data_IF_374727374958
#
_entry.id   IF_374727374958
#
_cell.length_a   1.000
_cell.length_b   1.000
_cell.length_c   1.000
_cell.angle_alpha   90.00
_cell.angle_beta   90.00
_cell.angle_gamma   90.00
#
_symmetry.space_group_name_H-M   'P 1'
#
loop_
_entity.id
_entity.type
_entity.pdbx_description
1 polymer ?
#
# COMPACT_ATOMS: atom_id res chain seq x y z
N UNK A 1 5.27 -25.49 -14.88
CA UNK A 1 5.77 -23.76 -14.82
C UNK A 1 5.96 -23.90 -13.14
N UNK A 2 7.71 -23.27 -12.74
CA UNK A 2 8.03 -22.69 -11.62
C UNK A 2 6.53 -21.77 -10.99
N UNK A 3 5.87 -21.92 -10.01
CA UNK A 3 5.00 -21.00 -9.49
C UNK A 3 6.16 -19.78 -8.70
N UNK A 4 6.23 -19.05 -9.39
CA UNK A 4 7.21 -17.77 -8.68
C UNK A 4 6.19 -17.32 -7.75
N UNK A 5 6.45 -17.36 -6.94
CA UNK A 5 5.10 -16.52 -5.58
C UNK A 5 5.31 -15.02 -5.98
N UNK A 6 4.35 -14.57 -7.31
CA UNK A 6 4.69 -12.90 -7.40
C UNK A 6 3.79 -11.97 -5.60
N UNK A 7 4.64 -10.80 -5.39
CA UNK A 7 4.30 -9.97 -4.46
C UNK A 7 3.30 -9.38 -5.14
N UNK A 8 1.95 -9.20 -4.59
CA UNK A 8 1.13 -8.03 -4.60
C UNK A 8 0.72 -7.13 -4.23
N UNK A 9 0.90 -5.92 -4.43
CA UNK A 9 0.77 -4.57 -4.39
C UNK A 9 -0.76 -4.20 -4.26
N UNK A 10 -2.04 -3.87 -3.36
CA UNK A 10 -3.56 -3.78 -3.90
C UNK A 10 -3.39 -2.51 -2.91
N UNK A 11 -3.40 -0.70 -3.57
CA UNK A 11 -4.19 0.15 -2.92
C UNK A 11 -4.98 0.12 -3.30
N UNK A 12 -6.31 0.45 -1.95
CA UNK A 12 -7.52 0.87 -2.28
C UNK A 12 -7.80 2.18 -1.64
N UNK A 13 -8.62 2.56 -2.20
CA UNK A 13 -9.48 3.86 -1.51
C UNK A 13 -10.88 3.44 -2.06
N UNK A 14 -11.43 3.13 -0.98
CA UNK A 14 -13.19 3.13 -1.25
C UNK A 14 -14.28 3.95 -1.28
N UNK A 15 -13.60 5.17 -0.94
CA UNK A 15 -14.70 6.64 -1.17
C UNK A 15 -14.32 6.84 -2.41
N UNK A 16 -13.50 6.65 -2.83
CA UNK A 16 -13.38 7.12 -4.79
C UNK A 16 -13.36 6.08 -5.72
N UNK A 17 -14.15 4.82 -4.59
CA UNK A 17 -14.02 3.58 -5.57
C UNK A 17 -12.44 3.54 -6.40
N UNK A 18 -11.75 3.98 -6.18
CA UNK A 18 -10.60 3.79 -6.80
C UNK A 18 -9.64 2.22 -6.00
N UNK A 19 -9.24 1.43 -7.24
CA UNK A 19 -7.91 0.66 -6.52
C UNK A 19 -6.26 0.69 -8.13
N UNK A 20 -5.66 0.47 -7.40
CA UNK A 20 -4.33 0.51 -8.06
C UNK A 20 -3.83 -1.28 -7.76
N UNK A 21 -3.62 -1.79 -8.84
CA UNK A 21 -2.69 -3.41 -8.63
C UNK A 21 -1.42 -3.28 -8.99
N UNK A 22 -0.28 -3.65 -8.88
CA UNK A 22 0.89 -3.85 -8.98
C UNK A 22 1.68 -5.20 -8.38
N UNK A 23 1.94 -6.39 -9.81
CA UNK A 23 2.67 -7.26 -9.26
C UNK A 23 4.28 -6.56 -9.03
N UNK A 24 4.88 -7.90 -8.42
CA UNK A 24 6.32 -7.55 -8.42
C UNK A 24 6.85 -9.16 -8.48
N UNK A 25 8.11 -8.86 -8.70
CA UNK A 25 8.40 -10.79 -8.80
C UNK A 25 8.85 -11.14 -6.83
N UNK A 26 9.90 -10.10 -6.78
CA UNK A 26 9.93 -10.16 -5.15
C UNK A 26 9.00 -9.39 -3.94
N UNK A 27 8.86 -9.50 -2.77
CA UNK A 27 8.55 -8.54 -1.73
C UNK A 27 9.74 -8.22 -1.19
N UNK A 28 10.54 -6.98 -1.67
CA UNK A 28 11.49 -6.24 -1.10
C UNK A 28 11.15 -4.89 -0.21
N UNK A 29 11.28 -4.58 0.29
CA UNK A 29 11.41 -2.88 1.45
C UNK A 29 11.61 -1.76 0.03
N UNK A 30 12.49 -2.13 -1.23
CA UNK A 30 12.79 -0.88 -2.23
C UNK A 30 11.08 -1.25 -3.02
N UNK A 31 10.27 -2.78 -3.58
CA UNK A 31 9.73 -2.28 -3.92
C UNK A 31 8.51 -1.85 -3.63
N UNK A 32 8.39 -1.78 -2.07
CA UNK A 32 7.32 -1.24 -1.32
C UNK A 32 7.75 0.05 -1.00
N UNK A 33 8.87 0.82 -1.23
CA UNK A 33 9.38 2.14 -1.21
C UNK A 33 8.50 2.95 -2.66
N UNK A 34 9.24 2.14 -3.22
CA UNK A 34 8.48 2.61 -4.92
C UNK A 34 6.72 2.74 -4.91
N UNK A 35 6.46 1.84 -4.21
CA UNK A 35 5.00 2.06 -4.46
C UNK A 35 4.36 3.33 -3.59
N UNK A 36 5.03 3.72 -2.49
CA UNK A 36 4.47 4.55 -1.91
C UNK A 36 4.51 6.25 -2.48
N UNK A 37 6.13 5.79 -3.07
CA UNK A 37 6.28 7.02 -3.72
C UNK A 37 5.50 7.38 -4.94
N UNK A 38 5.31 6.21 -5.51
CA UNK A 38 3.93 6.58 -6.64
C UNK A 38 2.46 6.71 -5.89
N UNK A 39 2.24 6.38 -4.60
CA UNK A 39 0.81 6.84 -4.18
C UNK A 39 0.58 8.13 -3.67
N UNK A 40 2.18 8.96 -3.73
CA UNK A 40 2.34 10.07 -2.98
C UNK A 40 2.36 11.04 -4.41
N UNK A 41 3.01 10.80 -5.36
CA UNK A 41 3.36 11.58 -6.43
C UNK A 41 2.45 11.70 -7.66
N UNK A 42 1.76 10.61 -7.88
CA UNK A 42 1.22 9.96 -8.66
C UNK A 42 -0.26 9.69 -8.87
N UNK A 43 -0.72 9.05 -7.57
CA UNK A 43 -1.98 8.74 -7.15
C UNK A 43 -3.05 9.96 -6.54
N UNK A 44 -1.81 10.78 -5.49
CA UNK A 44 -2.43 11.63 -5.13
C UNK A 44 -1.45 13.02 -4.80
N UNK A 45 -0.91 13.62 -6.00
CA UNK A 45 0.09 14.70 -5.77
C UNK A 45 -0.40 15.34 -5.78
N UNK A 46 -1.41 16.23 -5.29
CA UNK A 46 -2.00 17.46 -4.23
C UNK A 46 -2.61 16.95 -3.01
N UNK A 47 -2.36 15.56 -2.38
CA UNK A 47 -2.80 15.69 -1.15
C UNK A 47 -1.63 15.99 0.14
N UNK A 48 -2.09 17.29 0.88
CA UNK A 48 -1.83 17.14 1.96
C UNK A 48 -1.42 16.81 2.98
N UNK A 49 -1.97 15.55 2.82
CA UNK A 49 -1.51 13.94 4.07
C UNK A 49 -2.38 12.97 3.22
N UNK A 50 -1.66 11.86 3.27
CA UNK A 50 -1.96 10.65 2.55
C UNK A 50 -1.80 9.45 4.05
N UNK A 51 -3.32 9.09 4.55
CA UNK A 51 -3.27 7.98 6.01
C UNK A 51 -3.59 6.91 5.43
N UNK A 52 -2.43 6.12 5.60
CA UNK A 52 -2.28 4.71 5.05
C UNK A 52 -2.48 3.88 5.98
N UNK A 53 -3.52 2.95 5.53
CA UNK A 53 -3.62 1.80 6.73
C UNK A 53 -2.89 0.82 6.17
N UNK A 54 -2.65 -0.37 6.45
CA UNK A 54 -1.36 -1.22 5.88
C UNK A 54 -1.40 -2.39 7.31
N UNK A 55 -0.84 -3.41 6.99
CA UNK A 55 -0.80 -4.23 7.93
C UNK A 55 0.78 -3.93 8.86
N UNK A 56 0.67 -4.31 9.98
CA UNK A 56 1.91 -4.59 10.37
C UNK A 56 3.53 -4.99 10.33
N UNK A 57 3.84 -5.17 8.95
CA UNK A 57 5.22 -5.28 9.24
C UNK A 57 6.27 -4.63 8.81
N UNK A 58 7.39 -5.23 8.61
CA UNK A 58 8.71 -4.87 8.92
C UNK A 58 8.95 -4.07 7.89
N UNK A 59 8.51 -3.87 7.07
CA UNK A 59 8.72 -2.76 5.39
C UNK A 59 7.88 -2.01 5.73
N UNK A 60 6.38 -1.98 6.50
CA UNK A 60 5.25 -0.80 6.29
C UNK A 60 5.82 0.28 7.25
N UNK A 61 6.94 0.90 7.45
CA UNK A 61 7.25 1.94 8.47
C UNK A 61 8.18 3.09 7.52
N UNK A 62 7.62 4.02 8.49
CA UNK A 62 8.58 5.53 7.36
C UNK A 62 10.21 5.78 7.34
N UNK A 63 10.54 4.27 8.41
CA UNK A 63 12.12 4.19 8.22
C UNK A 63 12.18 3.52 7.23
N UNK A 64 11.56 2.70 6.56
CA UNK A 64 11.93 2.04 5.01
C UNK A 64 11.93 3.06 3.45
N UNK A 65 11.77 4.25 3.91
CA UNK A 65 11.67 5.29 2.88
C UNK A 65 13.21 5.45 3.22
N UNK A 66 13.96 5.81 3.89
CA UNK A 66 15.20 5.89 4.20
C UNK A 66 16.01 4.97 3.88
N UNK A 67 15.83 3.77 3.63
CA UNK A 67 16.41 2.35 2.74
C UNK A 67 16.05 2.67 1.25
N UNK A 68 15.53 3.12 0.74
CA UNK A 68 14.58 3.12 -0.80
C UNK A 68 15.34 4.27 -1.43
N UNK A 69 15.68 5.39 -0.52
CA UNK A 69 15.80 6.59 -0.75
C UNK A 69 16.46 7.42 -0.36
N UNK A 70 17.37 8.58 -0.98
CA UNK A 70 18.29 9.50 -0.65
C UNK A 70 17.53 10.22 0.94
N UNK A 71 18.15 10.92 1.61
CA UNK A 71 17.65 11.08 2.69
C UNK A 71 16.28 12.79 2.24
N UNK A 72 17.21 13.61 1.59
CA UNK A 72 15.86 14.51 1.12
C UNK A 72 14.94 14.04 0.44
N UNK A 73 14.70 12.90 -0.87
CA UNK A 73 13.89 12.39 -1.22
C UNK A 73 12.72 11.50 -0.07
N UNK A 74 13.09 10.80 0.58
CA UNK A 74 12.67 10.12 2.33
C UNK A 74 11.78 11.29 2.96
N UNK A 75 12.40 12.15 3.72
CA UNK A 75 12.57 13.27 3.84
C UNK A 75 10.76 14.13 3.75
N UNK A 76 11.12 13.91 2.42
CA UNK A 76 9.79 15.00 1.55
C UNK A 76 8.76 14.03 1.78
N UNK A 77 8.78 12.55 1.20
CA UNK A 77 7.64 11.50 1.45
C UNK A 77 7.21 11.34 2.64
N UNK A 78 8.48 11.11 3.75
CA UNK A 78 7.17 10.65 5.00
C UNK A 78 6.72 12.21 5.93
N UNK A 79 6.94 13.41 4.99
CA UNK A 79 6.08 14.49 5.59
C UNK A 79 4.70 14.36 4.84
N UNK A 80 4.15 13.94 3.93
CA UNK A 80 2.84 13.57 3.23
C UNK A 80 2.57 12.15 3.36
N UNK A 81 2.87 11.04 4.41
CA UNK A 81 2.40 9.90 4.34
C UNK A 81 2.62 10.00 6.23
N UNK A 82 1.40 9.08 6.47
CA UNK A 82 1.26 8.85 7.69
C UNK A 82 0.39 7.50 8.11
N UNK A 83 0.88 6.45 8.67
CA UNK A 83 0.75 4.86 8.64
C UNK A 83 0.20 5.06 9.67
N UNK A 84 -1.16 3.93 9.78
CA UNK A 84 -2.08 2.95 10.87
C UNK A 84 -1.93 2.50 10.41
N UNK A 85 -2.32 0.73 11.54
CA UNK A 85 -2.41 -0.08 11.79
C UNK A 85 -3.68 -0.70 12.17
N UNK A 86 -4.44 -1.16 11.65
CA UNK A 86 -5.76 -2.09 11.68
C UNK A 86 -5.73 -1.98 12.68
N UNK A 87 -6.70 -1.68 13.78
CA UNK A 87 -7.18 -2.44 15.08
C UNK A 87 -7.52 -4.22 15.38
N UNK A 88 -7.05 -4.68 16.09
CA UNK A 88 -6.80 -6.37 16.04
C UNK A 88 -7.86 -6.72 16.00
N UNK A 89 -8.88 -6.37 16.17
CA UNK A 89 -10.54 -6.94 16.11
C UNK A 89 -11.51 -5.89 14.96
N UNK A 90 -10.90 -5.44 13.87
CA UNK A 90 -11.66 -4.33 13.23
C UNK A 90 -12.55 -4.78 11.97
N UNK A 91 -14.02 -4.30 11.86
CA UNK A 91 -14.63 -4.74 10.30
C UNK A 91 -14.00 -4.06 9.64
N UNK A 92 -13.03 -3.51 9.44
CA UNK A 92 -12.48 -2.41 8.18
C UNK A 92 -11.01 -3.65 7.08
N UNK A 93 -10.81 -5.13 8.09
CA UNK A 93 -10.19 -6.52 7.58
C UNK A 93 -11.10 -6.60 6.25
N UNK A 94 -12.92 -6.41 6.75
CA UNK A 94 -13.76 -6.77 5.55
C UNK A 94 -13.37 -6.31 4.19
N UNK A 95 -13.31 -4.96 3.63
CA UNK A 95 -13.43 -4.60 2.62
C UNK A 95 -12.07 -5.02 1.69
N UNK A 96 -10.87 -4.69 2.43
CA UNK A 96 -9.53 -5.59 2.56
C UNK A 96 -9.79 -6.70 1.92
N UNK A 97 -10.28 -7.90 2.67
CA UNK A 97 -10.34 -9.03 2.04
C UNK A 97 -11.33 -9.39 1.36
N UNK A 98 -12.24 -8.78 1.33
CA UNK A 98 -12.71 -8.83 0.09
C UNK A 98 -12.77 -8.09 -1.26
N UNK A 99 -12.00 -6.77 -1.74
CA UNK A 99 -11.38 -6.77 -2.67
C UNK A 99 -10.14 -7.53 -3.02
N UNK A 100 -9.32 -8.56 -2.25
CA UNK A 100 -8.22 -9.03 -2.38
C UNK A 100 -8.79 -10.32 -2.61
N UNK A 101 -9.94 -10.97 -2.34
CA UNK A 101 -10.69 -12.41 -3.10
C UNK A 101 -10.94 -12.06 -4.24
N UNK A 102 -11.97 -10.77 -4.31
CA UNK A 102 -12.00 -10.75 -6.20
C UNK A 102 -10.71 -10.35 -7.22
N UNK A 103 -9.50 -9.71 -6.39
CA UNK A 103 -8.56 -9.60 -7.53
C UNK A 103 -7.46 -11.68 -7.47
N UNK A 104 -7.94 -12.01 -6.60
CA UNK A 104 -6.99 -13.47 -6.10
C UNK A 104 -8.13 -14.46 -7.37
N UNK A 105 -8.98 -14.14 -7.15
CA UNK A 105 -10.42 -15.20 -8.11
C UNK A 105 -10.12 -14.57 -9.68
N UNK A 106 -9.29 -13.12 -10.37
CA UNK A 106 -9.40 -12.51 -11.16
C UNK A 106 -8.06 -13.35 -11.68
N UNK A 107 -7.08 -13.42 -10.62
CA UNK A 107 -5.80 -12.85 -11.16
C UNK A 107 -4.98 -14.59 -11.28
N UNK A 108 -5.70 -15.61 -10.91
CA UNK A 108 -4.81 -16.69 -10.34
C UNK A 108 -3.16 -16.84 -10.28
N UNK A 109 -2.83 -16.01 -8.88
CA UNK A 109 -1.92 -16.13 -8.42
C UNK A 109 -2.05 -16.49 -6.95
N UNK A 110 -0.95 -17.54 -7.04
CA UNK A 110 -0.76 -18.06 -5.65
C UNK A 110 -0.01 -16.86 -4.69
N UNK A 111 -0.58 -16.85 -3.10
CA UNK A 111 -0.71 -15.63 -2.14
C UNK A 111 0.30 -15.14 -1.85
N UNK A 112 0.15 -13.94 -1.98
CA UNK A 112 0.83 -12.67 -0.80
C UNK A 112 0.70 -11.80 -1.27
N UNK A 113 -0.14 -11.36 -1.23
CA UNK A 113 -1.19 -9.88 -1.41
C UNK A 113 -1.37 -8.93 -0.65
N UNK A 114 -0.70 -8.22 -0.32
CA UNK A 114 -0.75 -6.85 0.62
C UNK A 114 -1.22 -5.96 -0.22
N UNK A 115 -2.54 -5.71 0.86
CA UNK A 115 -3.49 -5.11 0.59
C UNK A 115 -3.35 -3.84 1.50
N UNK A 116 -3.26 -2.62 1.12
CA UNK A 116 -3.26 -1.35 1.79
C UNK A 116 -4.37 -0.43 1.12
N UNK A 117 -5.38 0.01 2.96
CA UNK A 117 -6.56 0.79 2.29
C UNK A 117 -6.33 2.07 2.60
N UNK A 118 -6.35 3.32 1.79
CA UNK A 118 -6.36 4.37 2.26
C UNK A 118 -7.57 5.20 3.08
N UNK A 119 -7.37 5.39 3.68
CA UNK A 119 -8.47 6.09 4.82
C UNK A 119 -8.24 8.05 4.04
N UNK A 120 -9.26 8.56 3.02
CA UNK A 120 -9.54 9.81 2.95
C UNK A 120 -9.91 9.97 3.91
N UNK A 121 -9.55 11.08 5.06
CA UNK A 121 -10.33 11.82 5.55
C UNK A 121 -10.10 13.52 5.44
N UNK A 122 -10.31 13.78 4.53
CA UNK A 122 -10.53 15.33 4.20
C UNK A 122 -11.88 16.04 4.53
N UNK A 123 -11.61 17.07 5.54
CA UNK A 123 -12.13 18.49 4.94
C UNK A 123 -11.46 19.56 5.02
N UNK A 124 -11.53 20.36 3.87
CA UNK A 124 -11.56 21.90 4.11
C UNK A 124 -13.10 22.10 4.06
#
# INVERSE_FOLDING_TARGET
MPSCTRAIFLFVDPIRGWRRVKSYEHRTRIEWTEQIRHLLLVDYPNARKVKLVCDNLHTHHIASLYQGFPVSEADQLARYLEIHHPPRNGSWLNIIEIEAYLINNVLSVGFGAFAVALRQQIPY
#
